data_IF_703404635408
#
_entry.id   IF_703404635408
#
_cell.length_a   1.000
_cell.length_b   1.000
_cell.length_c   1.000
_cell.angle_alpha   90.00
_cell.angle_beta   90.00
_cell.angle_gamma   90.00
#
_symmetry.space_group_name_H-M   'P 1'
#
loop_
_entity.id
_entity.type
_entity.pdbx_description
1 polymer ?
#
# COMPACT_ATOMS: atom_id res chain seq x y z
N UNK A 1 -13.54 -5.48 -21.73
CA UNK A 1 -12.29 -5.41 -21.12
C UNK A 1 -10.88 -6.22 -22.26
N UNK A 2 -9.94 -5.90 -21.94
CA UNK A 2 -8.94 -5.83 -23.13
C UNK A 2 -8.44 -7.56 -22.09
N UNK A 3 -8.40 -8.55 -22.23
CA UNK A 3 -7.52 -9.62 -21.33
C UNK A 3 -5.83 -9.31 -21.38
N UNK A 4 -5.73 -9.10 -22.63
CA UNK A 4 -4.17 -8.77 -22.33
C UNK A 4 -3.78 -7.85 -21.91
N UNK A 5 -4.41 -6.57 -21.50
CA UNK A 5 -4.26 -5.76 -20.39
C UNK A 5 -4.43 -5.83 -18.92
N UNK A 6 -5.43 -6.53 -18.65
CA UNK A 6 -5.48 -7.06 -17.77
C UNK A 6 -4.43 -8.05 -17.34
N UNK A 7 -3.98 -8.82 -17.72
CA UNK A 7 -2.66 -9.96 -18.24
C UNK A 7 -1.15 -8.96 -17.31
N UNK A 8 -1.30 -8.00 -18.43
CA UNK A 8 -0.18 -7.00 -18.17
C UNK A 8 0.11 -6.41 -16.84
N UNK A 9 -1.01 -5.86 -16.78
CA UNK A 9 -0.87 -4.96 -15.47
C UNK A 9 -1.23 -5.85 -13.97
N UNK A 10 -1.10 -7.82 -14.22
CA UNK A 10 -1.15 -8.08 -13.05
C UNK A 10 -0.16 -8.89 -13.14
N UNK A 11 0.80 -8.68 -14.17
CA UNK A 11 1.79 -9.68 -14.07
C UNK A 11 3.09 -9.10 -13.92
N UNK A 12 3.30 -7.83 -14.64
CA UNK A 12 4.44 -6.24 -14.53
C UNK A 12 4.56 -6.27 -13.05
N UNK A 13 3.73 -5.71 -11.94
CA UNK A 13 4.25 -6.01 -10.76
C UNK A 13 4.89 -7.24 -9.71
N UNK A 14 4.65 -8.46 -10.31
CA UNK A 14 5.08 -9.63 -9.53
C UNK A 14 6.83 -9.01 -9.38
N UNK A 15 7.71 -9.09 -10.22
CA UNK A 15 9.35 -8.79 -10.11
C UNK A 15 9.71 -7.47 -9.36
N UNK A 16 8.68 -6.58 -9.38
CA UNK A 16 9.34 -5.19 -8.54
C UNK A 16 8.52 -5.26 -7.15
N UNK A 17 7.74 -6.23 -6.90
CA UNK A 17 7.38 -6.43 -5.46
C UNK A 17 7.65 -7.57 -5.29
N UNK A 18 8.69 -8.42 -5.40
CA UNK A 18 9.79 -9.30 -5.17
C UNK A 18 10.64 -8.35 -4.75
N UNK A 19 11.24 -7.62 -5.56
CA UNK A 19 12.32 -6.98 -5.23
C UNK A 19 12.58 -5.69 -3.69
N UNK A 20 10.79 -4.75 -4.15
CA UNK A 20 11.00 -4.15 -3.26
C UNK A 20 10.59 -4.66 -1.60
N UNK A 21 9.56 -5.64 -1.87
CA UNK A 21 9.24 -6.77 -1.17
C UNK A 21 10.49 -7.62 0.41
N UNK A 22 11.24 -7.80 -0.69
CA UNK A 22 12.51 -8.29 -0.22
C UNK A 22 13.64 -7.45 0.41
N UNK A 23 13.42 -6.03 -0.24
CA UNK A 23 14.10 -4.63 0.33
C UNK A 23 13.30 -4.37 1.52
N UNK A 24 12.43 -4.04 1.80
CA UNK A 24 11.64 -3.91 3.43
C UNK A 24 11.69 -5.64 4.26
N UNK A 25 11.70 -6.88 4.06
CA UNK A 25 11.59 -7.28 4.77
C UNK A 25 13.43 -6.88 5.20
N UNK A 26 14.53 -6.99 4.39
CA UNK A 26 16.09 -6.55 4.69
C UNK A 26 15.76 -5.66 5.92
N UNK A 27 15.41 -4.18 5.48
CA UNK A 27 15.09 -3.56 6.59
C UNK A 27 14.12 -3.84 7.73
N UNK A 28 13.29 -4.37 7.89
CA UNK A 28 12.80 -4.86 8.67
C UNK A 28 13.57 -5.76 9.61
N UNK A 29 14.32 -6.38 9.14
CA UNK A 29 15.28 -7.18 9.67
C UNK A 29 16.58 -6.78 10.71
N UNK A 30 16.79 -5.55 10.02
CA UNK A 30 18.12 -4.71 10.41
C UNK A 30 17.57 -3.87 11.25
N UNK A 31 16.10 -3.78 11.55
CA UNK A 31 15.51 -2.63 12.54
C UNK A 31 15.24 -3.62 13.63
N UNK A 32 15.81 -4.63 13.78
CA UNK A 32 15.44 -5.76 14.85
C UNK A 32 14.32 -6.74 15.09
N UNK A 33 13.48 -6.10 13.70
CA UNK A 33 12.69 -7.73 13.72
C UNK A 33 12.94 -8.98 13.15
N UNK A 34 12.55 -10.10 13.99
CA UNK A 34 12.78 -11.30 13.26
C UNK A 34 12.08 -11.77 12.07
N UNK A 35 13.57 -12.52 11.10
CA UNK A 35 13.11 -12.86 9.98
C UNK A 35 12.22 -14.16 9.91
N UNK A 36 11.13 -13.59 8.74
CA UNK A 36 10.41 -15.30 8.68
C UNK A 36 10.06 -14.93 8.13
N UNK A 37 9.71 -16.36 7.36
CA UNK A 37 8.83 -16.05 5.80
C UNK A 37 7.20 -15.45 5.84
N UNK A 38 7.00 -15.22 6.86
CA UNK A 38 5.68 -14.08 6.68
C UNK A 38 5.92 -13.15 6.83
N UNK A 39 6.63 -12.38 7.50
CA UNK A 39 7.25 -11.30 6.94
C UNK A 39 7.51 -10.93 5.78
N UNK A 40 8.19 -11.37 4.69
CA UNK A 40 8.85 -11.67 3.81
C UNK A 40 7.06 -11.44 2.48
N UNK A 41 6.96 -12.68 3.12
CA UNK A 41 4.83 -12.86 1.83
C UNK A 41 4.11 -11.84 2.28
N UNK A 42 4.13 -10.70 3.43
CA UNK A 42 3.53 -9.59 4.10
C UNK A 42 4.05 -8.39 3.35
N UNK A 43 5.41 -8.38 3.09
CA UNK A 43 5.83 -7.42 2.48
C UNK A 43 5.96 -7.39 0.97
N UNK A 44 6.24 -8.41 0.44
CA UNK A 44 6.07 -8.81 -0.84
C UNK A 44 4.87 -8.18 -1.57
N UNK A 45 3.93 -9.17 -0.85
CA UNK A 45 2.30 -9.20 -1.34
C UNK A 45 1.69 -8.02 -1.22
N UNK A 46 1.97 -7.49 0.07
CA UNK A 46 1.97 -6.08 0.27
C UNK A 46 1.98 -5.09 -1.10
N UNK A 47 3.24 -5.12 -1.62
CA UNK A 47 3.58 -3.92 -3.00
C UNK A 47 2.82 -4.58 -3.77
N UNK A 48 2.51 -5.99 -4.06
CA UNK A 48 1.97 -6.89 -5.11
C UNK A 48 0.33 -6.09 -5.05
N UNK A 49 -0.37 -6.11 -4.04
CA UNK A 49 -2.00 -5.79 -4.36
C UNK A 49 -1.70 -4.52 -4.12
N UNK A 50 -0.88 -3.16 -3.58
CA UNK A 50 -0.96 -2.18 -4.35
C UNK A 50 -1.18 -1.98 -5.42
N UNK A 51 -0.24 -2.25 -5.99
CA UNK A 51 0.17 -2.35 -7.91
C UNK A 51 -1.19 -2.71 -8.00
N UNK A 52 -1.87 -4.04 -7.78
CA UNK A 52 -2.90 -4.73 -8.36
C UNK A 52 -3.89 -4.30 -7.91
N UNK A 53 -4.16 -3.17 -6.97
CA UNK A 53 -5.42 -2.54 -7.31
C UNK A 53 -5.52 -1.28 -8.07
N UNK A 54 -4.63 -1.07 -8.41
CA UNK A 54 -5.04 -0.04 -9.68
C UNK A 54 -5.23 0.04 -11.15
N UNK A 55 -5.09 -1.45 -11.58
CA UNK A 55 -5.45 -2.51 -12.45
C UNK A 55 -7.33 -1.92 -13.22
N UNK A 56 -8.31 -2.37 -11.76
CA UNK A 56 -9.52 -1.99 -12.32
C UNK A 56 -9.28 -0.58 -12.18
N UNK A 57 -9.03 0.26 -11.33
CA UNK A 57 -9.36 1.61 -11.56
C UNK A 57 -8.64 2.26 -12.85
N UNK A 58 -7.40 2.13 -13.68
CA UNK A 58 -6.76 2.40 -15.02
C UNK A 58 -8.02 1.52 -15.71
N UNK A 59 -8.33 0.46 -15.97
CA UNK A 59 -9.25 -0.12 -16.93
C UNK A 59 -10.64 0.70 -16.97
N UNK A 60 -10.92 1.17 -15.93
CA UNK A 60 -12.14 1.75 -15.93
C UNK A 60 -11.87 3.60 -16.44
N UNK A 61 -10.72 4.21 -16.00
CA UNK A 61 -10.58 5.53 -16.18
C UNK A 61 -10.12 5.21 -17.24
N UNK A 62 -9.16 4.57 -18.24
CA UNK A 62 -8.61 4.79 -19.22
C UNK A 62 -7.47 4.76 -19.37
N UNK A 63 -6.79 5.60 -18.10
CA UNK A 63 -5.51 5.97 -17.53
C UNK A 63 -4.79 6.19 -16.63
N UNK A 64 -3.48 6.14 -16.11
CA UNK A 64 -2.54 6.08 -14.86
C UNK A 64 -2.91 7.79 -14.09
N UNK A 65 -3.23 7.24 -12.85
CA UNK A 65 -3.58 8.17 -12.05
C UNK A 65 -2.84 8.36 -10.86
N UNK A 66 -2.64 9.73 -10.28
CA UNK A 66 -2.59 9.87 -9.03
C UNK A 66 -2.94 9.57 -7.66
N UNK A 67 -4.07 9.47 -8.08
CA UNK A 67 -5.57 9.06 -7.06
C UNK A 67 -5.61 7.57 -7.47
N UNK A 68 -5.55 6.90 -8.20
CA UNK A 68 -5.57 5.61 -8.37
C UNK A 68 -4.41 5.18 -6.66
N UNK A 69 -2.86 5.52 -6.54
CA UNK A 69 -2.13 5.29 -5.70
C UNK A 69 -2.71 5.46 -4.28
N UNK A 70 -3.38 6.84 -4.42
CA UNK A 70 -4.07 7.42 -2.89
C UNK A 70 -5.09 6.70 -3.07
N UNK A 71 -6.00 6.00 -3.52
CA UNK A 71 -7.23 4.88 -3.38
C UNK A 71 -6.01 3.59 -2.78
N UNK A 72 -5.13 2.89 -3.57
CA UNK A 72 -4.66 1.83 -3.41
C UNK A 72 -3.90 1.79 -1.77
N UNK A 73 -3.36 2.86 -1.57
CA UNK A 73 -2.80 2.91 -0.39
C UNK A 73 -3.84 3.36 0.69
N UNK A 74 -4.88 4.27 0.45
CA UNK A 74 -6.16 4.00 1.34
C UNK A 74 -6.72 2.49 1.63
N UNK A 75 -7.28 2.29 0.79
CA UNK A 75 -7.32 0.48 1.10
C UNK A 75 -6.43 -0.21 1.67
N UNK A 76 -4.93 -0.36 1.25
CA UNK A 76 -4.53 -1.13 2.18
C UNK A 76 -4.03 -0.30 3.52
N UNK A 77 -4.27 0.67 3.56
CA UNK A 77 -3.89 1.21 4.97
C UNK A 77 -4.84 0.88 5.99
N UNK A 78 -6.37 1.06 5.10
CA UNK A 78 -7.43 0.76 6.27
C UNK A 78 -7.26 -0.62 6.82
N UNK A 79 -7.46 -1.74 5.77
CA UNK A 79 -7.27 -3.01 6.51
C UNK A 79 -6.02 -3.61 6.73
N UNK A 80 -4.69 -2.98 6.55
CA UNK A 80 -3.76 -3.04 7.29
C UNK A 80 -3.97 -3.41 8.49
N UNK A 81 -4.03 -1.64 9.23
CA UNK A 81 -4.80 -1.24 10.69
C UNK A 81 -5.59 -2.00 11.11
N UNK A 82 -6.91 -2.58 10.24
CA UNK A 82 -8.02 -2.88 11.13
C UNK A 82 -7.60 -4.07 11.42
N UNK A 83 -6.66 -4.98 10.06
CA UNK A 83 -6.38 -6.67 10.87
C UNK A 83 -5.19 -6.12 12.31
N UNK A 84 -4.19 -5.32 12.56
CA UNK A 84 -3.17 -5.13 13.39
C UNK A 84 -1.80 -5.51 12.44
N UNK A 85 -1.90 -5.47 11.31
CA UNK A 85 -0.36 -5.62 10.14
C UNK A 85 0.45 -4.45 10.80
N UNK A 86 -0.80 -2.97 10.42
CA UNK A 86 0.12 -1.66 9.82
C UNK A 86 -0.27 -1.38 11.03
N UNK A 87 0.83 -0.46 11.87
CA UNK A 87 0.79 0.84 12.39
C UNK A 87 0.29 1.79 11.70
N UNK A 88 -0.23 2.93 12.48
CA UNK A 88 -0.69 4.65 11.84
C UNK A 88 0.36 5.11 11.75
N UNK A 89 1.05 5.19 10.30
CA UNK A 89 2.81 6.20 10.31
C UNK A 89 2.07 7.52 10.98
N UNK A 90 3.06 8.64 11.66
CA UNK A 90 2.86 10.14 11.54
C UNK A 90 2.19 10.11 12.81
N UNK A 91 1.43 9.08 13.72
CA UNK A 91 0.04 9.29 14.67
C UNK A 91 0.77 8.33 15.73
N UNK A 92 0.46 9.38 17.29
CA UNK A 92 1.35 8.38 18.52
C UNK A 92 -0.41 7.25 18.97
N UNK A 93 0.16 6.61 19.35
CA UNK A 93 -0.66 5.24 20.16
C UNK A 93 -1.98 6.01 20.80
N UNK A 94 -1.54 6.60 21.49
CA UNK A 94 -2.09 7.53 22.45
C UNK A 94 -3.17 8.54 22.44
N UNK A 95 -3.15 9.12 20.76
CA UNK A 95 -3.98 9.64 20.11
C UNK A 95 -5.08 9.34 20.03
N UNK A 96 -5.24 7.69 19.39
CA UNK A 96 -6.56 6.88 19.66
C UNK A 96 -7.12 6.66 20.96
N UNK A 97 -6.49 6.76 22.02
CA UNK A 97 -6.88 6.62 23.25
C UNK A 97 -7.49 8.10 24.09
N UNK A 98 -7.14 9.49 23.11
CA UNK A 98 -7.66 10.28 23.88
C UNK A 98 -8.41 10.67 23.14
N UNK A 99 -8.87 10.25 21.68
CA UNK A 99 -9.84 10.73 20.63
C UNK A 99 -10.61 9.04 20.15
N UNK A 100 -11.51 8.92 21.08
CA UNK A 100 -11.91 7.70 20.54
C UNK A 100 -13.00 7.62 19.15
N UNK A 101 -13.50 9.03 18.92
CA UNK A 101 -14.23 8.96 17.57
C UNK A 101 -13.71 8.83 16.43
N UNK A 102 -12.47 8.98 16.55
CA UNK A 102 -11.36 8.69 15.58
C UNK A 102 -10.97 7.22 15.39
N UNK A 103 -11.65 6.37 14.58
CA UNK A 103 -10.80 4.81 14.24
C UNK A 103 -9.91 4.77 13.43
N UNK A 104 -8.84 3.90 14.21
CA UNK A 104 -7.78 4.04 13.88
C UNK A 104 -7.78 3.16 12.26
N UNK A 105 -8.28 2.51 12.33
CA UNK A 105 -8.66 1.96 10.36
C UNK A 105 -8.54 3.29 9.44
N UNK A 106 -9.61 4.19 9.84
CA UNK A 106 -9.75 5.44 8.72
C UNK A 106 -8.40 6.04 8.70
N UNK A 107 -7.94 6.48 9.72
CA UNK A 107 -6.74 6.89 10.22
C UNK A 107 -5.31 6.75 9.46
N UNK A 108 -5.21 5.07 9.73
CA UNK A 108 -4.72 4.06 8.86
C UNK A 108 -4.88 4.99 6.97
N UNK A 109 -6.59 4.60 6.66
CA UNK A 109 -6.51 4.88 5.15
C UNK A 109 -6.02 6.19 5.09
N UNK A 110 -6.39 7.30 5.56
CA UNK A 110 -5.90 8.76 5.46
C UNK A 110 -3.76 8.91 5.14
N UNK A 111 -3.33 7.94 6.18
CA UNK A 111 -2.30 8.49 6.47
C UNK A 111 -1.68 7.88 4.97
N UNK A 112 -1.60 6.34 4.74
CA UNK A 112 -1.25 5.55 3.36
C UNK A 112 -1.99 6.09 2.05
N UNK A 113 -3.06 6.39 2.11
CA UNK A 113 -3.38 7.26 0.89
C UNK A 113 -2.81 8.34 0.64
N UNK A 114 -2.44 9.15 1.81
CA UNK A 114 -1.63 10.18 1.55
C UNK A 114 0.09 10.01 1.39
N UNK A 115 0.48 9.47 1.60
CA UNK A 115 1.77 8.41 1.09
C UNK A 115 1.62 8.10 -0.13
N UNK A 116 0.77 7.24 -0.47
CA UNK A 116 0.42 7.15 -1.77
C UNK A 116 0.22 7.96 -2.60
N UNK A 117 -0.43 9.11 -2.51
CA UNK A 117 -0.78 10.24 -3.34
C UNK A 117 0.67 11.37 -3.45
N UNK A 118 1.95 10.93 -2.24
CA UNK A 118 2.97 11.48 -1.98
C UNK A 118 3.85 11.26 -3.21
N UNK A 119 3.95 9.92 -3.02
CA UNK A 119 4.72 9.33 -4.05
C UNK A 119 4.51 9.26 -5.68
N UNK A 120 3.34 9.28 -5.60
CA UNK A 120 2.54 9.34 -6.86
C UNK A 120 2.90 10.73 -7.90
N UNK A 121 2.79 11.65 -6.89
CA UNK A 121 3.34 13.11 -7.08
C UNK A 121 4.52 13.52 -7.52
N UNK A 122 5.24 13.20 -6.62
CA UNK A 122 6.80 12.79 -7.22
C UNK A 122 7.25 11.87 -8.07
N UNK A 123 6.25 11.34 -8.76
CA UNK A 123 6.63 10.38 -9.48
C UNK A 123 5.87 10.94 -11.13
N UNK A 124 5.65 12.24 -11.00
CA UNK A 124 5.63 13.04 -11.82
C UNK A 124 3.82 12.57 -12.51
N UNK A 125 3.15 11.50 -11.98
CA UNK A 125 1.56 10.93 -12.25
C UNK A 125 0.73 11.91 -12.69
N UNK A 126 0.06 12.20 -13.53
CA UNK A 126 -1.19 12.75 -13.48
C UNK A 126 -2.26 12.56 -12.69
N UNK A 127 -3.25 13.62 -12.44
CA UNK A 127 -4.37 13.83 -11.45
C UNK A 127 -5.84 13.22 -12.15
#
# INVERSE_FOLDING_TARGET
MNVYYQKHCLMDPITPSVMFGGLFTGLSVAQGMPFSPQLAMFNMGGIYLYNTLQCPMVAIQGRESAWHNAASGAILGYVGVMRYNLSVPFVDPMFFYRNPQFPKPFVGAMAYGGMGLAFAMLGNKPF
#
